data_IF_579750546496
#
_entry.id   IF_579750546496
#
_cell.length_a   1.000
_cell.length_b   1.000
_cell.length_c   1.000
_cell.angle_alpha   90.00
_cell.angle_beta   90.00
_cell.angle_gamma   90.00
#
_symmetry.space_group_name_H-M   'P 1'
#
loop_
_entity.id
_entity.type
_entity.pdbx_description
1 polymer ?
#
# COMPACT_ATOMS: atom_id res chain seq x y z
N UNK A 1 18.12 14.63 -2.87
CA UNK A 1 17.42 15.62 -3.49
C UNK A 1 16.44 16.50 -3.07
N UNK A 2 16.48 17.14 -2.99
CA UNK A 2 14.78 17.97 -2.64
C UNK A 2 15.09 19.73 -1.94
N UNK A 3 15.24 20.62 -2.90
CA UNK A 3 16.06 21.77 -2.52
C UNK A 3 14.98 22.56 -1.84
N UNK A 4 15.67 23.22 -0.99
CA UNK A 4 14.88 24.77 -0.79
C UNK A 4 15.70 25.65 -0.47
N UNK A 5 15.68 26.81 -0.91
CA UNK A 5 16.59 27.89 -1.76
C UNK A 5 16.18 29.18 -0.69
N UNK A 6 16.79 29.30 0.28
CA UNK A 6 16.82 31.11 0.91
C UNK A 6 17.91 31.95 0.14
N UNK A 7 17.62 32.85 -0.05
CA UNK A 7 18.15 33.54 -1.04
C UNK A 7 19.55 34.50 0.29
N UNK A 8 20.56 34.19 0.12
CA UNK A 8 21.82 35.30 0.66
C UNK A 8 22.50 35.67 -0.65
N UNK A 9 22.26 37.04 -0.74
CA UNK A 9 23.35 37.44 -1.63
C UNK A 9 23.75 38.90 -0.49
N UNK A 10 24.87 39.12 -0.99
CA UNK A 10 25.73 39.10 0.21
C UNK A 10 25.81 41.22 -0.45
N UNK A 11 26.41 41.95 0.87
CA UNK A 11 26.44 43.33 0.17
C UNK A 11 27.51 43.71 1.56
N UNK A 12 28.95 43.48 1.50
CA UNK A 12 29.96 44.44 1.93
C UNK A 12 29.67 46.03 1.71
N UNK A 13 29.40 46.43 2.90
CA UNK A 13 30.09 48.41 2.66
C UNK A 13 30.38 48.75 3.74
N UNK A 14 32.19 48.97 3.90
CA UNK A 14 32.71 50.33 4.20
C UNK A 14 32.05 51.41 3.83
N UNK A 15 31.84 51.86 4.87
CA UNK A 15 31.75 53.94 4.70
C UNK A 15 31.59 54.24 5.95
N UNK A 16 32.66 54.55 6.88
CA UNK A 16 32.72 56.06 6.57
C UNK A 16 32.43 57.34 6.75
N UNK A 17 32.89 57.76 7.75
CA UNK A 17 32.08 59.13 8.33
C UNK A 17 31.85 59.94 7.08
N UNK A 18 30.67 60.15 6.83
CA UNK A 18 29.89 61.64 6.59
C UNK A 18 28.57 61.80 7.30
N UNK A 19 28.92 62.85 7.99
CA UNK A 19 28.07 64.02 8.58
C UNK A 19 26.81 64.41 7.35
N UNK A 20 25.36 63.44 7.44
CA UNK A 20 24.47 64.50 6.78
C UNK A 20 24.49 66.22 7.00
N UNK A 21 24.70 66.91 6.35
CA UNK A 21 24.30 68.33 6.07
C UNK A 21 23.37 68.61 5.47
N UNK A 22 21.80 68.00 6.00
CA UNK A 22 20.43 68.47 6.11
C UNK A 22 20.46 69.74 6.51
N UNK A 23 20.50 70.84 5.59
CA UNK A 23 19.92 72.44 5.92
C UNK A 23 18.42 71.80 5.77
N UNK A 24 18.06 72.01 7.28
CA UNK A 24 16.59 72.30 7.73
C UNK A 24 17.43 73.91 7.82
N UNK A 25 16.25 74.34 7.05
CA UNK A 25 15.99 75.94 6.93
C UNK A 25 15.05 76.13 8.75
N UNK A 26 15.42 75.91 10.08
CA UNK A 26 15.16 76.41 11.34
C UNK A 26 15.16 78.01 10.66
N UNK A 27 13.43 78.43 11.41
CA UNK A 27 13.85 79.99 11.84
C UNK A 27 14.16 80.62 12.44
N UNK A 28 15.30 81.29 12.43
CA UNK A 28 16.01 82.03 13.62
C UNK A 28 14.96 82.58 14.38
N UNK A 29 14.50 82.07 15.02
CA UNK A 29 13.74 83.07 16.67
C UNK A 29 15.44 83.75 17.04
N UNK A 30 15.09 85.15 16.83
CA UNK A 30 15.75 86.03 17.42
C UNK A 30 16.72 85.81 18.88
N UNK A 31 17.66 85.32 18.85
CA UNK A 31 18.16 85.22 20.63
C UNK A 31 18.88 86.84 20.87
N UNK A 32 18.30 87.26 21.06
CA UNK A 32 18.56 88.78 21.87
C UNK A 32 19.68 88.62 22.77
N UNK A 33 21.10 89.60 22.01
CA UNK A 33 22.10 89.70 23.18
C UNK A 33 21.82 90.24 24.04
N UNK A 34 21.92 89.85 25.54
CA UNK A 34 21.44 91.00 26.38
C UNK A 34 22.79 92.18 26.64
N UNK A 35 21.90 92.80 27.02
CA UNK A 35 22.16 94.66 26.71
C UNK A 35 22.89 95.04 28.03
N UNK A 36 22.50 94.64 29.08
CA UNK A 36 22.89 94.50 29.94
C UNK A 36 23.36 93.83 31.39
N UNK A 37 24.50 93.95 32.56
CA UNK A 37 24.68 92.90 33.58
C UNK A 37 24.03 91.97 34.37
N UNK A 38 22.78 92.94 34.12
CA UNK A 38 21.47 92.48 35.39
C UNK A 38 20.59 91.83 34.48
N UNK A 39 20.57 91.61 33.24
CA UNK A 39 19.48 90.34 32.24
C UNK A 39 20.88 89.47 31.96
N UNK A 40 21.76 89.54 32.28
CA UNK A 40 22.70 88.30 32.07
C UNK A 40 22.51 87.45 33.37
N UNK A 41 22.34 88.37 34.38
CA UNK A 41 22.15 87.57 36.00
C UNK A 41 20.55 86.96 36.25
N UNK A 42 20.14 87.50 35.51
CA UNK A 42 18.77 86.90 35.23
C UNK A 42 18.37 85.89 34.80
N UNK A 43 18.62 85.89 33.36
CA UNK A 43 19.09 84.03 32.18
C UNK A 43 19.96 83.33 33.04
N UNK A 44 21.10 83.50 33.77
CA UNK A 44 22.03 82.36 34.50
C UNK A 44 21.56 82.28 35.32
N UNK A 45 20.69 82.99 36.39
CA UNK A 45 19.44 82.25 37.38
C UNK A 45 18.63 81.38 36.82
N UNK A 46 17.90 82.06 36.02
CA UNK A 46 16.68 80.99 35.46
C UNK A 46 17.08 79.81 34.48
N UNK A 47 18.58 79.70 34.09
CA UNK A 47 19.09 78.69 33.65
C UNK A 47 19.82 77.50 34.67
N UNK A 48 20.32 78.13 35.37
CA UNK A 48 20.39 77.43 36.69
C UNK A 48 19.53 76.54 37.48
N UNK A 49 18.02 77.41 37.32
CA UNK A 49 17.03 76.56 38.18
C UNK A 49 16.28 75.68 37.12
N UNK A 50 16.51 76.26 35.73
CA UNK A 50 16.28 74.81 34.67
C UNK A 50 16.85 73.91 34.83
N UNK A 51 18.12 74.24 34.27
CA UNK A 51 19.00 72.81 34.80
C UNK A 51 18.96 72.14 35.79
N UNK A 52 18.90 72.60 37.17
CA UNK A 52 18.44 71.81 38.80
C UNK A 52 17.34 71.24 38.55
N UNK A 53 16.10 71.64 37.49
CA UNK A 53 14.71 70.52 37.49
C UNK A 53 14.97 69.65 35.94
N UNK A 54 15.47 69.84 35.64
CA UNK A 54 16.46 69.10 34.28
C UNK A 54 17.46 67.88 34.98
N UNK A 55 18.03 68.12 35.76
CA UNK A 55 18.66 67.20 36.49
C UNK A 55 18.10 66.19 36.92
N UNK A 56 17.05 66.84 37.99
CA UNK A 56 15.95 66.09 39.20
C UNK A 56 15.68 64.83 38.31
N UNK A 57 14.75 65.44 37.05
CA UNK A 57 13.88 64.89 36.23
C UNK A 57 14.83 63.83 35.83
N UNK A 58 15.84 63.80 35.00
CA UNK A 58 16.84 62.89 34.89
C UNK A 58 17.29 61.60 35.41
N UNK A 59 17.76 62.48 36.57
CA UNK A 59 17.83 60.98 37.78
C UNK A 59 16.80 60.81 38.30
N UNK A 60 15.39 61.40 37.99
CA UNK A 60 14.36 60.33 38.41
C UNK A 60 13.73 59.47 37.68
N UNK A 61 14.05 59.74 36.37
CA UNK A 61 14.09 58.74 35.19
C UNK A 61 15.38 57.67 35.13
N UNK A 62 16.12 57.75 35.64
CA UNK A 62 17.42 57.24 35.63
C UNK A 62 16.98 55.73 36.93
N UNK A 63 16.65 56.55 37.71
CA UNK A 63 16.21 55.47 39.14
C UNK A 63 14.44 54.53 38.57
N UNK A 64 14.08 55.06 37.91
CA UNK A 64 12.90 54.10 37.74
C UNK A 64 13.12 53.47 36.56
N UNK A 65 13.87 53.63 35.81
CA UNK A 65 14.71 53.15 34.57
C UNK A 65 15.24 51.94 35.54
N UNK A 66 16.42 52.03 36.46
CA UNK A 66 17.13 51.24 37.30
C UNK A 66 16.05 49.93 37.87
N UNK A 67 14.86 50.74 38.67
CA UNK A 67 14.37 49.91 38.98
C UNK A 67 13.21 48.98 38.47
N UNK A 68 13.23 49.71 36.54
CA UNK A 68 12.07 48.74 36.02
C UNK A 68 13.24 47.17 35.24
N UNK A 69 14.21 47.59 34.90
CA UNK A 69 15.33 46.78 34.58
C UNK A 69 15.88 45.82 36.13
N UNK A 70 15.83 46.57 37.06
CA UNK A 70 16.10 45.35 38.22
C UNK A 70 14.44 44.39 38.06
N UNK A 71 13.25 44.91 37.84
CA UNK A 71 12.05 44.42 38.08
C UNK A 71 11.95 42.92 37.18
N UNK A 72 12.46 43.64 35.75
CA UNK A 72 12.62 42.72 34.32
C UNK A 72 13.65 41.21 35.02
N UNK A 73 14.80 42.04 35.38
CA UNK A 73 16.00 40.64 35.60
C UNK A 73 15.30 39.74 36.76
N UNK A 74 14.42 40.17 37.82
CA UNK A 74 14.21 39.40 38.92
C UNK A 74 12.57 38.80 38.46
N UNK A 75 12.38 39.32 37.27
CA UNK A 75 11.08 38.63 36.81
C UNK A 75 11.46 37.44 36.08
N UNK A 76 12.49 37.76 35.12
CA UNK A 76 13.60 36.61 33.59
C UNK A 76 13.95 35.23 34.94
N UNK A 77 14.65 35.69 36.23
CA UNK A 77 15.28 34.56 36.93
C UNK A 77 13.74 33.63 37.72
N UNK A 78 12.86 34.51 37.62
CA UNK A 78 12.01 33.91 38.71
C UNK A 78 11.28 32.92 37.44
N UNK A 79 10.96 33.04 36.31
CA UNK A 79 10.25 32.45 35.45
C UNK A 79 11.07 31.53 34.69
N UNK A 80 12.81 31.79 34.56
CA UNK A 80 14.33 30.56 34.63
C UNK A 80 13.52 29.66 35.41
N UNK A 81 13.47 29.99 36.68
CA UNK A 81 13.48 28.97 37.60
C UNK A 81 12.13 28.32 37.89
N UNK A 82 11.30 28.70 37.69
CA UNK A 82 9.90 27.95 37.01
C UNK A 82 9.92 26.86 36.12
N UNK A 83 10.68 27.15 34.83
CA UNK A 83 10.77 26.41 33.90
C UNK A 83 11.95 25.05 34.20
N UNK A 84 12.97 25.36 35.15
CA UNK A 84 13.75 24.44 34.76
C UNK A 84 12.93 23.44 36.22
N UNK A 85 12.27 23.74 37.23
CA UNK A 85 11.71 23.06 38.16
C UNK A 85 10.22 22.05 37.25
N UNK A 86 10.04 22.81 36.23
CA UNK A 86 9.03 22.11 35.51
C UNK A 86 9.73 21.04 34.75
N UNK A 87 10.53 21.83 33.67
CA UNK A 87 11.49 20.64 33.01
C UNK A 87 12.11 19.52 33.69
N UNK A 88 12.54 19.74 35.13
CA UNK A 88 13.46 18.10 35.95
C UNK A 88 12.41 17.74 36.43
N UNK A 89 10.63 17.93 36.05
CA UNK A 89 9.39 17.28 36.33
C UNK A 89 8.87 16.44 34.98
N UNK A 90 9.40 17.20 34.02
CA UNK A 90 8.56 16.06 33.19
C UNK A 90 10.23 15.58 32.57
N UNK A 91 11.47 15.51 33.06
CA UNK A 91 11.83 14.23 33.02
C UNK A 91 12.32 13.55 33.56
N UNK A 92 11.67 13.46 35.22
CA UNK A 92 11.66 12.54 35.98
C UNK A 92 10.19 11.37 35.29
N UNK A 93 9.27 12.35 35.04
CA UNK A 93 8.12 11.29 33.99
C UNK A 93 8.32 10.70 32.85
N UNK A 94 9.75 11.40 32.57
CA UNK A 94 10.11 10.71 31.08
C UNK A 94 10.74 9.58 31.59
N UNK A 95 11.44 9.31 32.33
CA UNK A 95 12.14 8.44 32.29
C UNK A 95 11.45 7.20 33.77
N UNK A 96 10.71 7.76 34.32
CA UNK A 96 9.79 6.28 34.66
C UNK A 96 8.92 5.92 33.33
N UNK A 97 8.05 6.77 32.29
CA UNK A 97 7.31 6.26 31.72
C UNK A 97 8.07 5.61 30.39
N UNK A 98 9.93 5.58 30.12
CA UNK A 98 10.65 5.11 29.63
C UNK A 98 10.68 3.39 30.14
N UNK A 99 11.22 3.64 31.84
CA UNK A 99 11.51 2.10 32.48
C UNK A 99 10.23 1.42 32.75
N UNK A 100 8.58 2.09 32.56
CA UNK A 100 7.64 1.41 32.30
C UNK A 100 7.57 0.95 31.35
N UNK A 101 7.77 1.36 30.06
CA UNK A 101 8.10 1.27 28.61
C UNK A 101 8.80 -0.11 28.03
N UNK A 102 9.64 -0.25 28.63
CA UNK A 102 10.95 -1.58 28.24
C UNK A 102 10.20 -2.48 29.28
N UNK A 103 9.62 -2.51 30.48
CA UNK A 103 9.11 -3.37 31.11
C UNK A 103 8.27 -3.65 30.59
N UNK A 104 7.16 -3.23 29.56
CA UNK A 104 5.81 -3.52 29.13
C UNK A 104 6.38 -4.30 27.94
N UNK A 105 7.81 -4.00 26.92
CA UNK A 105 7.59 -4.61 25.75
C UNK A 105 8.51 -5.71 25.99
N UNK A 106 9.01 -5.58 27.32
CA UNK A 106 9.50 -7.05 27.47
C UNK A 106 8.30 -8.06 27.79
N UNK A 107 7.59 -7.63 28.94
CA UNK A 107 6.37 -8.19 28.81
C UNK A 107 5.35 -8.66 28.01
N UNK A 108 5.30 -7.77 26.91
CA UNK A 108 4.74 -8.45 25.81
C UNK A 108 5.28 -9.04 24.74
N UNK A 109 6.74 -9.16 24.74
CA UNK A 109 7.53 -10.32 24.16
C UNK A 109 7.66 -11.42 24.41
N UNK A 110 7.63 -11.53 26.05
CA UNK A 110 7.27 -12.73 26.91
C UNK A 110 5.87 -13.36 26.43
N UNK A 111 4.87 -12.74 26.34
CA UNK A 111 3.63 -13.22 26.06
C UNK A 111 3.41 -13.52 24.79
N UNK A 112 4.09 -12.90 23.99
CA UNK A 112 4.18 -13.53 22.77
C UNK A 112 5.25 -14.45 21.91
N UNK A 113 6.11 -14.73 23.36
CA UNK A 113 6.95 -16.13 22.88
C UNK A 113 5.71 -17.36 22.48
N UNK A 114 4.75 -17.59 23.30
CA UNK A 114 4.31 -18.85 23.09
C UNK A 114 2.99 -18.29 21.85
N UNK A 115 2.52 -16.80 21.40
CA UNK A 115 2.04 -16.94 20.44
C UNK A 115 2.82 -16.57 18.84
N UNK A 116 3.91 -16.17 19.06
CA UNK A 116 5.03 -16.44 17.90
C UNK A 116 4.56 -17.96 17.14
N UNK A 117 4.48 -19.40 17.78
CA UNK A 117 3.98 -19.87 17.37
C UNK A 117 3.17 -19.97 16.44
N UNK A 118 2.05 -19.67 17.21
CA UNK A 118 0.64 -19.63 16.04
C UNK A 118 0.92 -18.72 15.25
N UNK A 119 1.65 -17.66 14.91
CA UNK A 119 1.96 -16.45 14.08
C UNK A 119 2.55 -17.07 13.08
N UNK A 120 3.41 -17.98 13.59
CA UNK A 120 4.32 -18.90 12.55
C UNK A 120 2.95 -20.03 12.10
N UNK A 121 2.20 -21.07 12.66
CA UNK A 121 1.18 -21.24 11.74
C UNK A 121 0.64 -20.84 11.43
N UNK A 122 0.10 -19.44 11.78
CA UNK A 122 -0.96 -18.86 10.63
C UNK A 122 -0.44 -18.05 9.60
N UNK A 123 0.85 -17.42 9.40
CA UNK A 123 1.85 -17.21 8.48
C UNK A 123 1.93 -18.47 7.26
N UNK A 124 2.08 -19.25 7.91
CA UNK A 124 2.19 -20.88 6.94
C UNK A 124 0.66 -20.88 6.27
N UNK A 125 -0.23 -21.42 6.96
CA UNK A 125 -1.65 -21.25 6.36
C UNK A 125 -2.30 -20.17 5.33
N UNK A 126 -2.17 -18.77 5.81
CA UNK A 126 -2.12 -17.78 5.06
C UNK A 126 -1.04 -17.68 3.46
N UNK A 127 0.25 -18.44 3.64
CA UNK A 127 0.69 -18.59 2.46
C UNK A 127 0.42 -19.89 1.37
N UNK A 128 0.06 -21.14 2.54
CA UNK A 128 -1.01 -22.07 1.73
C UNK A 128 -1.85 -22.21 0.99
N UNK A 129 -3.33 -21.28 1.68
CA UNK A 129 -3.97 -20.94 0.91
C UNK A 129 -4.04 -19.49 -0.35
N UNK A 130 -2.27 -19.24 -0.01
CA UNK A 130 -2.89 -18.08 -1.26
C UNK A 130 -2.32 -19.12 -2.77
N UNK A 131 -1.46 -19.96 -2.21
CA UNK A 131 -0.71 -20.75 -3.16
C UNK A 131 -2.16 -21.30 -3.95
N UNK A 132 -2.97 -21.89 -3.01
CA UNK A 132 -3.85 -22.53 -3.38
C UNK A 132 -4.76 -21.85 -4.58
N UNK A 133 -5.29 -20.86 -3.55
CA UNK A 133 -5.91 -20.04 -4.32
C UNK A 133 -5.42 -19.02 -6.16
N UNK A 134 -4.01 -19.15 -5.97
CA UNK A 134 -3.68 -18.61 -7.20
C UNK A 134 -3.88 -19.62 -8.54
N UNK A 135 -3.80 -20.58 -7.92
CA UNK A 135 -4.13 -21.92 -9.06
C UNK A 135 -4.99 -22.71 -9.21
N UNK A 136 -6.24 -21.88 -8.41
CA UNK A 136 -7.70 -22.69 -8.19
C UNK A 136 -8.38 -21.61 -9.74
N UNK A 137 -9.25 -22.47 -10.15
CA UNK A 137 -10.03 -22.11 -11.01
C UNK A 137 -11.29 -21.00 -10.27
N UNK A 138 -11.33 -21.27 -9.17
CA UNK A 138 -12.51 -20.28 -8.19
C UNK A 138 -12.04 -18.76 -8.19
N UNK A 139 -10.99 -18.13 -8.74
CA UNK A 139 -10.20 -17.56 -8.79
C UNK A 139 -10.31 -16.53 -9.93
N UNK A 140 -10.71 -17.03 -11.15
CA UNK A 140 -11.67 -15.75 -12.45
C UNK A 140 -12.62 -15.37 -11.67
N UNK A 141 -13.49 -16.26 -10.33
CA UNK A 141 -14.91 -16.11 -10.12
C UNK A 141 -14.91 -14.75 -8.97
N UNK A 142 -13.81 -14.96 -8.28
CA UNK A 142 -13.85 -14.49 -6.76
C UNK A 142 -12.73 -13.25 -6.40
N UNK A 143 -11.86 -13.40 -7.65
CA UNK A 143 -10.83 -12.54 -8.04
C UNK A 143 -9.40 -12.55 -7.34
N UNK A 144 -9.07 -11.31 -7.44
CA UNK A 144 -7.35 -11.25 -7.05
C UNK A 144 -7.30 -10.82 -5.96
N UNK A 145 -8.10 -10.34 -5.00
CA UNK A 145 -8.18 -9.17 -4.15
C UNK A 145 -7.87 -10.46 -2.88
N UNK A 146 -8.33 -11.37 -2.94
CA UNK A 146 -8.25 -12.51 -1.56
C UNK A 146 -6.46 -12.88 -1.62
N UNK A 147 -5.69 -13.11 -3.05
CA UNK A 147 -4.47 -13.31 -3.25
C UNK A 147 -3.73 -12.16 -2.31
N UNK A 148 -3.86 -11.09 -2.52
CA UNK A 148 -3.12 -9.79 -2.11
C UNK A 148 -3.98 -9.55 -0.52
N UNK A 149 -5.11 -10.04 -0.38
CA UNK A 149 -4.95 -9.93 1.39
C UNK A 149 -4.23 -11.11 2.54
N UNK A 150 -4.53 -12.24 2.06
CA UNK A 150 -3.88 -13.39 2.49
C UNK A 150 -1.84 -13.09 2.06
N UNK A 151 -1.59 -12.69 1.23
CA UNK A 151 0.13 -11.82 0.97
C UNK A 151 0.63 -10.93 1.98
N UNK A 152 -0.47 -10.05 1.99
CA UNK A 152 -0.47 -9.06 3.29
C UNK A 152 -0.26 -9.91 4.53
N UNK A 153 -1.00 -10.65 4.69
CA UNK A 153 -1.28 -11.13 6.32
C UNK A 153 -0.04 -12.18 6.24
N UNK A 154 0.11 -13.01 5.80
CA UNK A 154 0.95 -14.07 5.38
C UNK A 154 2.46 -12.70 5.78
N UNK A 155 2.85 -11.67 5.13
CA UNK A 155 4.13 -11.18 5.72
C UNK A 155 4.61 -10.48 7.14
N UNK A 156 2.70 -9.55 7.48
CA UNK A 156 2.52 -9.12 9.02
C UNK A 156 2.55 -10.29 10.14
N UNK A 157 2.28 -11.76 9.78
CA UNK A 157 2.89 -12.24 10.62
C UNK A 157 3.84 -13.09 10.57
N UNK A 158 4.54 -12.87 9.47
CA UNK A 158 6.23 -13.36 9.54
C UNK A 158 6.81 -12.61 10.11
N UNK A 159 6.46 -11.63 10.36
CA UNK A 159 7.48 -10.15 11.02
C UNK A 159 7.42 -10.42 12.67
N UNK A 160 6.38 -11.56 13.54
CA UNK A 160 6.93 -11.58 14.77
C UNK A 160 6.46 -10.54 15.68
N UNK A 161 5.95 -9.46 15.20
CA UNK A 161 5.75 -8.50 16.31
C UNK A 161 4.70 -7.96 15.81
N UNK A 162 4.07 -7.71 14.87
CA UNK A 162 2.21 -7.03 14.32
C UNK A 162 1.58 -8.57 14.38
N UNK A 163 0.59 -7.99 15.10
CA UNK A 163 -0.58 -9.08 15.26
C UNK A 163 -1.56 -8.99 14.82
N UNK A 164 -2.42 -10.22 13.79
CA UNK A 164 -3.42 -10.41 12.97
C UNK A 164 -4.29 -9.79 13.95
N UNK A 165 -5.26 -8.70 13.42
CA UNK A 165 -6.72 -8.26 13.95
C UNK A 165 -8.02 -9.11 13.75
N UNK A 166 -8.61 -9.14 14.71
CA UNK A 166 -9.66 -10.37 14.65
C UNK A 166 -10.51 -9.83 13.36
N UNK A 167 -10.91 -9.14 12.68
CA UNK A 167 -11.34 -9.13 10.88
C UNK A 167 -10.56 -10.00 10.16
N UNK A 168 -9.35 -9.28 9.91
CA UNK A 168 -8.30 -10.27 9.37
C UNK A 168 -8.24 -12.00 9.40
N UNK A 169 -8.18 -12.32 10.92
CA UNK A 169 -8.83 -13.60 11.40
C UNK A 169 -10.28 -14.13 10.68
N UNK A 170 -11.11 -13.44 10.64
CA UNK A 170 -12.65 -13.39 9.90
C UNK A 170 -12.95 -13.72 8.91
N UNK A 171 -11.92 -12.93 8.38
CA UNK A 171 -11.83 -12.74 6.67
C UNK A 171 -10.98 -14.33 6.01
N UNK A 172 -9.87 -14.24 6.57
CA UNK A 172 -8.92 -15.52 6.44
C UNK A 172 -9.86 -16.85 6.48
N UNK A 173 -10.41 -17.38 7.73
CA UNK A 173 -11.56 -18.29 7.88
C UNK A 173 -12.68 -18.22 6.70
N UNK A 174 -13.13 -17.05 6.50
CA UNK A 174 -14.40 -16.91 5.75
C UNK A 174 -13.62 -17.09 4.24
N UNK A 175 -12.38 -16.70 3.73
CA UNK A 175 -11.87 -17.01 2.33
C UNK A 175 -11.76 -18.28 2.48
N UNK A 176 -11.31 -19.38 3.35
CA UNK A 176 -11.16 -20.32 3.45
C UNK A 176 -12.56 -21.34 3.25
N UNK A 177 -13.37 -21.05 3.87
CA UNK A 177 -14.91 -21.47 3.77
C UNK A 177 -15.18 -21.51 2.69
N UNK A 178 -15.31 -20.44 2.00
CA UNK A 178 -15.36 -19.86 0.90
C UNK A 178 -15.02 -20.54 -0.18
N UNK A 179 -13.63 -20.91 -0.07
CA UNK A 179 -12.99 -22.05 -0.96
C UNK A 179 -13.58 -23.26 -0.87
N UNK A 180 -13.37 -24.24 -0.09
CA UNK A 180 -14.16 -25.31 0.27
C UNK A 180 -15.30 -25.25 -0.14
N UNK A 181 -16.27 -24.34 -0.12
CA UNK A 181 -17.57 -24.22 -0.99
C UNK A 181 -17.75 -24.29 -2.07
N UNK A 182 -16.77 -23.50 -3.17
CA UNK A 182 -16.19 -23.28 -4.19
C UNK A 182 -16.25 -24.38 -5.05
N UNK A 183 -15.40 -25.45 -4.36
CA UNK A 183 -14.65 -27.05 -4.76
C UNK A 183 -16.17 -28.21 -4.93
N UNK A 184 -17.43 -27.43 -4.25
CA UNK A 184 -18.35 -28.78 -4.91
C UNK A 184 -19.05 -27.83 -5.19
N UNK A 185 -19.44 -26.83 -5.69
CA UNK A 185 -20.25 -26.12 -6.38
C UNK A 185 -20.05 -25.96 -7.64
N UNK A 186 -21.67 -26.42 -8.74
CA UNK A 186 -21.65 -26.05 -9.62
C UNK A 186 -21.87 -24.59 -9.86
N UNK A 187 -21.56 -23.49 -10.39
CA UNK A 187 -21.67 -22.03 -10.47
C UNK A 187 -21.86 -21.88 -12.10
N UNK A 188 -22.57 -21.25 -12.43
CA UNK A 188 -22.54 -20.59 -14.02
C UNK A 188 -22.33 -18.59 -13.70
N UNK A 189 -21.69 -18.05 -14.64
CA UNK A 189 -21.17 -16.61 -14.34
C UNK A 189 -20.43 -16.23 -15.49
N UNK A 190 -20.49 -14.53 -15.63
CA UNK A 190 -19.99 -14.25 -16.41
C UNK A 190 -18.41 -14.16 -16.06
N UNK A 191 -17.07 -14.31 -16.85
CA UNK A 191 -16.07 -13.83 -16.70
C UNK A 191 -15.13 -13.31 -18.24
N UNK A 192 -13.93 -12.99 -17.78
CA UNK A 192 -12.97 -13.07 -18.76
C UNK A 192 -12.39 -13.79 -19.40
N UNK A 193 -12.52 -14.39 -20.81
CA UNK A 193 -11.80 -15.62 -20.94
C UNK A 193 -11.00 -15.07 -22.50
N UNK A 194 -10.22 -15.55 -22.16
CA UNK A 194 -8.70 -15.11 -23.62
C UNK A 194 -9.28 -16.22 -24.29
N UNK A 195 -9.28 -16.06 -25.85
CA UNK A 195 -9.86 -17.06 -26.94
C UNK A 195 -8.17 -17.03 -27.48
N UNK A 196 -8.22 -17.87 -28.62
CA UNK A 196 -7.82 -18.84 -29.04
C UNK A 196 -6.68 -17.75 -30.03
N UNK A 197 -7.10 -16.51 -30.55
CA UNK A 197 -6.92 -15.45 -31.40
C UNK A 197 -5.88 -14.27 -30.83
N UNK A 198 -6.10 -14.46 -28.75
CA UNK A 198 -5.63 -14.18 -27.73
C UNK A 198 -6.31 -12.59 -27.26
N UNK A 199 -7.77 -12.22 -28.12
CA UNK A 199 -8.22 -11.43 -27.75
C UNK A 199 -9.03 -11.30 -26.04
N UNK A 200 -9.65 -11.10 -25.49
CA UNK A 200 -10.41 -10.82 -24.16
C UNK A 200 -11.81 -10.37 -24.17
N UNK A 201 -12.79 -11.79 -24.00
CA UNK A 201 -14.14 -11.46 -23.99
C UNK A 201 -14.80 -12.07 -22.93
N UNK A 202 -15.73 -11.32 -22.53
CA UNK A 202 -16.40 -11.61 -21.50
C UNK A 202 -17.57 -12.48 -22.11
N UNK A 203 -17.20 -13.91 -21.74
CA UNK A 203 -18.05 -15.31 -21.57
C UNK A 203 -19.14 -15.74 -20.26
N UNK A 204 -20.12 -16.57 -20.88
CA UNK A 204 -20.84 -16.99 -19.82
C UNK A 204 -19.79 -18.14 -19.43
N UNK A 205 -19.74 -18.73 -18.28
CA UNK A 205 -18.47 -19.61 -17.81
C UNK A 205 -19.43 -20.56 -17.21
N UNK A 206 -19.87 -21.45 -17.28
CA UNK A 206 -20.21 -22.76 -16.29
C UNK A 206 -18.74 -23.37 -15.36
N UNK A 207 -18.32 -23.19 -14.20
CA UNK A 207 -17.37 -23.55 -13.59
C UNK A 207 -17.54 -25.21 -12.46
N UNK A 208 -17.21 -26.44 -12.62
CA UNK A 208 -17.64 -27.82 -12.08
C UNK A 208 -17.01 -27.62 -11.11
N UNK A 209 -17.10 -27.03 -10.02
CA UNK A 209 -16.28 -27.22 -8.50
C UNK A 209 -14.33 -26.23 -8.52
N UNK A 210 -13.59 -27.26 -8.25
CA UNK A 210 -11.95 -26.76 -8.77
C UNK A 210 -11.81 -27.61 -10.11
N UNK A 211 -12.40 -28.48 -10.57
CA UNK A 211 -11.97 -29.31 -11.45
C UNK A 211 -11.93 -29.28 -13.07
N UNK A 212 -13.09 -28.30 -13.28
CA UNK A 212 -13.45 -27.89 -15.02
C UNK A 212 -14.00 -26.82 -15.02
N UNK A 213 -13.41 -25.84 -16.37
CA UNK A 213 -14.37 -24.49 -16.49
C UNK A 213 -14.85 -24.43 -17.88
N UNK A 214 -16.31 -24.46 -18.13
CA UNK A 214 -16.19 -24.53 -19.79
C UNK A 214 -16.87 -23.31 -20.15
N UNK A 215 -17.28 -23.08 -21.50
CA UNK A 215 -17.66 -21.77 -21.77
C UNK A 215 -18.46 -22.32 -23.46
N UNK A 216 -19.16 -21.57 -23.75
CA UNK A 216 -19.67 -22.39 -25.71
C UNK A 216 -19.62 -23.81 -25.81
N UNK A 217 -19.07 -24.68 -25.07
CA UNK A 217 -19.15 -26.08 -25.75
C UNK A 217 -18.19 -26.92 -24.95
N UNK A 218 -16.95 -25.28 -24.97
CA UNK A 218 -15.51 -25.89 -24.89
C UNK A 218 -14.49 -25.81 -23.55
N UNK A 219 -13.72 -26.66 -23.31
CA UNK A 219 -13.01 -26.93 -21.73
C UNK A 219 -12.08 -25.49 -22.05
N UNK A 220 -11.94 -24.61 -20.80
CA UNK A 220 -11.22 -23.38 -20.67
C UNK A 220 -10.02 -24.27 -19.30
N UNK A 221 -9.17 -23.44 -19.06
CA UNK A 221 -7.84 -23.67 -18.12
C UNK A 221 -8.16 -22.23 -17.98
N UNK A 222 -7.12 -21.98 -16.43
CA UNK A 222 -6.92 -20.38 -15.49
C UNK A 222 -5.94 -20.21 -15.94
N UNK A 223 -5.01 -19.47 -16.73
CA UNK A 223 -4.12 -18.44 -16.94
C UNK A 223 -3.64 -17.61 -15.22
N UNK A 224 -3.56 -18.49 -14.60
CA UNK A 224 -2.89 -17.73 -13.43
C UNK A 224 -2.49 -16.39 -13.07
N UNK A 225 -0.87 -16.43 -14.42
CA UNK A 225 -0.49 -14.96 -14.55
C UNK A 225 -1.17 -13.59 -14.93
N UNK A 226 -2.39 -14.02 -15.67
CA UNK A 226 -3.17 -13.61 -16.53
C UNK A 226 -4.12 -13.13 -14.96
N UNK A 227 -4.86 -14.06 -14.72
CA UNK A 227 -6.00 -13.96 -13.79
C UNK A 227 -7.03 -14.24 -14.58
N UNK A 228 -6.96 -15.20 -15.66
CA UNK A 228 -8.35 -15.27 -16.18
C UNK A 228 -8.24 -16.15 -16.94
N UNK A 229 -9.23 -16.79 -17.10
CA UNK A 229 -9.63 -17.86 -18.08
C UNK A 229 -9.37 -17.88 -19.39
N UNK A 230 -8.78 -19.26 -20.36
CA UNK A 230 -8.00 -19.36 -21.40
C UNK A 230 -8.25 -20.68 -21.94
N UNK A 231 -9.04 -20.42 -23.16
CA UNK A 231 -9.62 -21.63 -23.82
C UNK A 231 -8.17 -22.68 -24.35
N UNK A 232 -8.35 -23.43 -24.32
CA UNK A 232 -7.47 -24.58 -24.30
C UNK A 232 -7.14 -24.71 -26.06
N UNK A 233 -6.21 -24.70 -25.88
CA UNK A 233 -5.64 -24.56 -27.35
C UNK A 233 -5.90 -25.66 -28.46
N UNK A 234 -6.39 -26.70 -28.09
CA UNK A 234 -7.52 -27.96 -28.46
C UNK A 234 -7.86 -28.41 -27.45
N UNK A 235 -9.31 -28.77 -28.09
CA UNK A 235 -10.09 -29.62 -27.02
C UNK A 235 -10.25 -31.12 -27.44
N UNK A 236 -10.77 -31.59 -26.12
CA UNK A 236 -11.00 -33.00 -25.96
C UNK A 236 -11.36 -33.60 -26.98
N UNK A 237 -11.91 -34.98 -27.41
CA UNK A 237 -12.61 -35.88 -28.23
C UNK A 237 -13.99 -35.52 -27.79
N UNK A 238 -14.85 -35.27 -29.06
CA UNK A 238 -16.46 -35.14 -28.78
C UNK A 238 -17.30 -35.53 -28.28
N UNK A 239 -17.06 -36.82 -27.69
CA UNK A 239 -17.48 -37.56 -26.43
C UNK A 239 -17.39 -37.05 -24.95
N UNK A 240 -16.68 -36.01 -24.62
CA UNK A 240 -16.41 -35.24 -23.54
C UNK A 240 -16.58 -33.89 -23.77
N UNK A 241 -16.91 -33.06 -25.08
CA UNK A 241 -17.06 -31.60 -25.59
C UNK A 241 -18.67 -31.71 -25.17
N UNK A 242 -18.99 -33.11 -25.75
CA UNK A 242 -20.49 -33.33 -25.69
C UNK A 242 -21.62 -32.89 -24.58
N UNK A 243 -20.79 -33.72 -23.59
CA UNK A 243 -21.42 -33.44 -22.26
C UNK A 243 -21.47 -31.73 -21.27
N UNK A 244 -20.64 -30.46 -22.01
CA UNK A 244 -20.23 -29.48 -21.88
C UNK A 244 -21.75 -28.87 -22.02
N UNK A 245 -22.90 -28.65 -23.12
CA UNK A 245 -23.88 -28.47 -23.55
C UNK A 245 -24.87 -28.81 -22.54
N UNK A 246 -24.51 -30.11 -21.68
CA UNK A 246 -25.59 -30.46 -20.77
C UNK A 246 -25.74 -30.08 -19.27
N UNK A 247 -24.38 -29.16 -19.30
CA UNK A 247 -24.19 -28.78 -17.78
C UNK A 247 -24.38 -27.35 -17.91
N UNK A 248 -24.35 -26.80 -19.53
CA UNK A 248 -24.26 -25.22 -19.67
C UNK A 248 -26.12 -24.98 -19.85
N UNK A 249 -27.05 -25.99 -20.39
CA UNK A 249 -28.21 -26.06 -20.06
C UNK A 249 -29.59 -26.51 -19.06
N UNK A 250 -28.71 -27.47 -18.27
CA UNK A 250 -29.51 -28.09 -16.83
C UNK A 250 -30.09 -27.56 -16.06
N UNK A 251 -32.00 -28.06 -16.29
CA UNK A 251 -32.59 -27.38 -15.31
C UNK A 251 -32.95 -28.60 -14.24
N UNK A 252 -32.61 -29.56 -15.05
CA UNK A 252 -32.49 -30.69 -13.73
C UNK A 252 -31.21 -31.56 -13.53
N UNK A 253 -31.72 -32.30 -12.15
CA UNK A 253 -30.68 -32.74 -11.27
C UNK A 253 -30.89 -34.77 -11.59
N UNK A 254 -30.08 -35.40 -11.83
CA UNK A 254 -28.40 -35.08 -11.81
C UNK A 254 -27.77 -34.87 -13.78
N UNK A 255 -27.26 -34.19 -13.76
CA UNK A 255 -26.23 -34.22 -15.27
C UNK A 255 -25.01 -34.87 -15.28
N UNK A 256 -25.10 -35.54 -16.51
CA UNK A 256 -23.67 -35.94 -17.07
C UNK A 256 -22.83 -35.18 -17.15
N UNK A 257 -21.58 -34.98 -16.94
CA UNK A 257 -20.57 -34.15 -17.35
C UNK A 257 -18.87 -35.11 -17.08
N UNK A 258 -17.90 -34.90 -18.14
CA UNK A 258 -16.91 -35.36 -18.19
C UNK A 258 -15.96 -34.51 -17.40
N UNK A 259 -15.82 -34.95 -16.45
CA UNK A 259 -14.25 -34.42 -14.84
C UNK A 259 -13.59 -34.58 -15.25
N UNK A 260 -12.08 -33.74 -15.29
CA UNK A 260 -10.80 -34.04 -15.05
C UNK A 260 -10.52 -33.90 -13.73
N UNK A 261 -10.28 -35.45 -12.94
CA UNK A 261 -10.00 -35.63 -11.43
C UNK A 261 -8.80 -35.38 -11.23
N UNK A 262 -7.86 -34.87 -11.98
CA UNK A 262 -6.90 -33.49 -11.91
C UNK A 262 -6.92 -32.45 -11.01
N UNK A 263 -8.16 -31.69 -10.74
CA UNK A 263 -8.63 -31.11 -9.87
C UNK A 263 -7.87 -29.81 -9.74
N UNK A 264 -7.37 -29.37 -8.65
CA UNK A 264 -6.98 -28.06 -8.53
C UNK A 264 -6.17 -27.29 -9.03
N UNK A 265 -5.24 -28.65 -9.89
CA UNK A 265 -4.02 -27.71 -11.11
C UNK A 265 -4.90 -28.01 -12.37
N UNK A 266 -6.50 -27.60 -12.33
CA UNK A 266 -6.97 -27.39 -13.81
C UNK A 266 -6.48 -27.83 -14.76
N UNK A 267 -7.00 -29.24 -14.97
CA UNK A 267 -6.58 -29.83 -16.36
C UNK A 267 -5.58 -30.88 -17.02
N UNK A 268 -4.41 -30.61 -16.19
CA UNK A 268 -3.26 -31.34 -16.47
C UNK A 268 -3.53 -32.85 -17.39
N UNK A 269 -4.42 -33.21 -16.88
CA UNK A 269 -5.01 -34.78 -17.63
C UNK A 269 -5.85 -34.33 -18.87
N UNK A 270 -6.24 -33.18 -19.17
CA UNK A 270 -6.88 -32.28 -20.32
C UNK A 270 -5.63 -32.49 -20.68
N UNK A 271 -4.86 -31.47 -20.50
CA UNK A 271 -3.68 -31.45 -21.44
C UNK A 271 -2.30 -32.30 -21.91
N UNK A 272 -2.40 -33.09 -20.92
CA UNK A 272 -1.81 -34.43 -21.54
C UNK A 272 -2.90 -35.22 -22.64
N UNK A 273 -4.28 -35.25 -22.54
CA UNK A 273 -4.79 -35.97 -23.58
C UNK A 273 -5.15 -35.12 -24.66
N UNK A 274 -5.14 -34.00 -24.92
CA UNK A 274 -5.41 -32.69 -26.05
C UNK A 274 -3.69 -33.31 -26.84
N UNK A 275 -2.67 -33.34 -26.02
CA UNK A 275 -1.02 -33.23 -26.77
C UNK A 275 -1.21 -34.54 -27.27
N UNK A 276 -2.26 -35.84 -27.19
CA UNK A 276 -2.15 -36.75 -28.11
C UNK A 276 -2.62 -36.62 -29.61
N UNK A 277 -1.70 -36.62 -30.39
CA UNK A 277 -1.89 -35.82 -31.91
C UNK A 277 -3.38 -37.28 -32.00
N UNK A 278 -4.29 -36.79 -32.58
CA UNK A 278 -5.83 -37.56 -32.88
C UNK A 278 -5.27 -38.76 -34.22
N UNK A 279 -5.87 -39.56 -34.41
CA UNK A 279 -5.71 -41.05 -35.42
C UNK A 279 -5.27 -40.27 -36.74
N UNK A 280 -6.50 -39.45 -37.04
CA UNK A 280 -6.19 -38.63 -38.53
C UNK A 280 -4.84 -38.09 -38.62
N UNK A 281 -4.72 -37.07 -37.40
CA UNK A 281 -3.16 -36.58 -37.69
C UNK A 281 -2.26 -36.69 -37.22
N UNK A 282 -2.34 -38.48 -36.66
CA UNK A 282 -0.96 -39.08 -37.04
C UNK A 282 -0.61 -39.75 -38.20
N UNK A 283 -1.96 -39.68 -39.00
CA UNK A 283 -2.01 -40.52 -40.58
C UNK A 283 -0.88 -39.38 -41.15
N UNK A 284 -1.69 -38.27 -41.26
CA UNK A 284 -1.75 -37.26 -41.92
C UNK A 284 -0.22 -35.99 -42.27
N UNK A 285 -0.15 -36.38 -40.82
CA UNK A 285 1.57 -35.35 -40.04
C UNK A 285 2.49 -36.39 -39.78
N UNK A 286 2.06 -37.36 -38.81
CA UNK A 286 3.28 -37.94 -38.67
C UNK A 286 3.66 -39.75 -39.46
N UNK A 287 2.44 -39.82 -40.23
CA UNK A 287 2.79 -41.39 -40.41
C UNK A 287 3.41 -41.14 -41.75
N UNK A 288 3.69 -40.18 -42.72
CA UNK A 288 4.37 -40.67 -43.94
C UNK A 288 3.91 -41.11 -44.75
N UNK A 289 4.45 -41.56 -46.12
CA UNK A 289 3.26 -42.32 -46.99
C UNK A 289 3.22 -44.03 -46.31
N UNK A 290 3.90 -44.26 -45.62
CA UNK A 290 3.67 -46.05 -44.78
C UNK A 290 2.23 -45.61 -44.15
N UNK A 291 1.74 -44.87 -43.32
CA UNK A 291 0.26 -44.61 -42.74
C UNK A 291 -0.55 -44.67 -43.94
N UNK A 292 -0.51 -43.88 -45.34
CA UNK A 292 -1.55 -44.16 -45.90
C UNK A 292 -1.61 -45.65 -46.88
N UNK A 293 -0.85 -46.43 -47.03
CA UNK A 293 -0.12 -47.70 -47.25
C UNK A 293 -0.97 -48.63 -46.09
N UNK A 294 -0.83 -48.74 -44.95
CA UNK A 294 -1.58 -49.33 -44.02
C UNK A 294 -3.15 -48.90 -43.48
N UNK A 295 -3.87 -47.89 -43.67
CA UNK A 295 -5.26 -47.04 -44.09
C UNK A 295 -5.49 -47.84 -45.23
N UNK A 296 -4.98 -47.74 -46.41
CA UNK A 296 -5.33 -48.37 -47.63
C UNK A 296 -5.17 -50.16 -47.76
N UNK A 297 -4.50 -50.84 -47.02
CA UNK A 297 -4.66 -52.06 -47.12
C UNK A 297 -5.74 -52.69 -45.65
N UNK A 298 -5.52 -51.60 -44.61
CA UNK A 298 -7.13 -52.33 -43.96
C UNK A 298 -8.31 -51.82 -44.28
N UNK A 299 -8.58 -50.28 -45.37
CA UNK A 299 -9.70 -50.37 -45.60
C UNK A 299 -10.14 -51.69 -46.93
N UNK A 300 -9.32 -52.01 -47.85
CA UNK A 300 -9.67 -52.99 -49.41
C UNK A 300 -9.58 -54.29 -48.19
N UNK A 301 -8.87 -54.50 -47.02
CA UNK A 301 -8.98 -55.74 -46.51
C UNK A 301 -10.39 -56.20 -45.81
N UNK A 302 -10.43 -54.73 -45.25
CA UNK A 302 -11.87 -55.13 -44.36
C UNK A 302 -12.82 -55.25 -45.42
N UNK A 303 -13.33 -54.26 -46.57
CA UNK A 303 -14.54 -55.11 -47.62
C UNK A 303 -13.78 -56.07 -48.21
N UNK A 304 -12.54 -56.68 -48.68
CA UNK A 304 -12.07 -58.38 -48.63
C UNK A 304 -13.16 -59.02 -47.95
N UNK A 305 -13.33 -58.90 -46.44
CA UNK A 305 -13.52 -60.01 -45.45
C UNK A 305 -15.31 -59.55 -45.12
N UNK A 306 -15.70 -58.46 -46.38
CA UNK A 306 -17.26 -58.09 -46.00
C UNK A 306 -17.76 -58.83 -47.44
N UNK A 307 -16.87 -59.18 -48.92
CA UNK A 307 -17.63 -60.06 -49.30
C UNK A 307 -16.54 -61.20 -49.61
N UNK A 308 -16.23 -61.86 -48.76
CA UNK A 308 -15.45 -62.99 -48.70
C UNK A 308 -16.90 -64.07 -47.42
N UNK A 309 -17.71 -64.35 -48.22
CA UNK A 309 -17.95 -65.71 -47.78
C UNK A 309 -18.86 -66.27 -49.27
#
# INVERSE_FOLDING_TARGET
>A
MKKLTYKLLPLFFITLLVFPVNAEEEAEEAANEPSNPSELLELVQKGQFADTAEQRERERKFRNEKNKQAKLLADAKAERARLEREAARLEQKFEANEALLVVAEAQLKERLGSLNEIFGHLAGLATEARNIFKQSLTSAQFGKDREEFLTKLAVKMGEGVALATIPELERLWFELQREINATGEVVKFNADVIALDGTVEEREVVRVGVFNAVSDGNYLTYASTRGMYEELPSQPAGRYTSTTSDVFDADAFPVQFAVDPTGPQGGSYLASLISMSGAWERINGEGGPIGYVIFYVLGLGGVGCLYGD
#
